data_IF_655940336050
#
_entry.id   IF_655940336050
#
_cell.length_a   1.000
_cell.length_b   1.000
_cell.length_c   1.000
_cell.angle_alpha   90.00
_cell.angle_beta   90.00
_cell.angle_gamma   90.00
#
_symmetry.space_group_name_H-M   'P 1'
#
loop_
_entity.id
_entity.type
_entity.pdbx_description
1 polymer ?
#
# COMPACT_ATOMS: atom_id res chain seq x y z
N UNK A 1 10.86 -9.55 -8.98
CA UNK A 1 11.32 -10.14 -8.48
C UNK A 1 10.40 -11.64 -7.83
N UNK A 2 10.94 -12.66 -7.97
CA UNK A 2 10.11 -13.97 -7.70
C UNK A 2 9.61 -14.02 -5.91
N UNK A 3 8.90 -14.20 -5.24
CA UNK A 3 7.88 -14.09 -4.20
C UNK A 3 8.65 -14.98 -3.27
N UNK A 4 9.39 -15.74 -3.82
CA UNK A 4 10.23 -16.92 -2.83
C UNK A 4 11.51 -16.03 -2.26
N UNK A 5 12.06 -15.41 -3.13
CA UNK A 5 13.60 -14.64 -3.15
C UNK A 5 13.04 -13.32 -1.74
N UNK A 6 11.60 -12.78 -2.01
CA UNK A 6 11.20 -11.80 -1.21
C UNK A 6 11.43 -12.23 0.04
N UNK A 7 10.44 -13.24 0.46
CA UNK A 7 10.76 -14.34 1.68
C UNK A 7 11.77 -14.83 2.70
N UNK A 8 12.88 -15.23 1.50
CA UNK A 8 13.73 -15.81 1.96
C UNK A 8 14.70 -14.41 2.56
N UNK A 9 14.93 -13.47 1.48
CA UNK A 9 15.57 -11.60 2.07
C UNK A 9 15.20 -11.16 2.88
N UNK A 10 13.63 -11.33 3.44
CA UNK A 10 12.91 -10.99 4.83
C UNK A 10 13.78 -11.58 6.13
N UNK A 11 13.19 -12.91 6.10
CA UNK A 11 14.07 -13.77 7.00
C UNK A 11 15.40 -14.03 7.37
N UNK A 12 16.45 -13.63 6.21
CA UNK A 12 17.52 -13.06 6.41
C UNK A 12 17.69 -11.37 7.40
N UNK A 13 16.78 -10.24 6.67
CA UNK A 13 16.80 -9.49 7.49
C UNK A 13 16.94 -9.58 9.01
N UNK A 14 15.59 -10.26 9.08
CA UNK A 14 15.16 -10.42 10.50
C UNK A 14 16.20 -11.15 11.13
N UNK A 15 16.97 -12.26 10.71
CA UNK A 15 17.95 -12.70 11.36
C UNK A 15 18.77 -11.72 12.08
N UNK A 16 19.91 -10.77 10.51
CA UNK A 16 20.47 -9.95 10.94
C UNK A 16 20.61 -8.35 11.92
N UNK A 17 18.67 -8.73 12.44
CA UNK A 17 18.88 -7.85 13.33
C UNK A 17 18.04 -6.60 12.50
N UNK A 18 17.44 -6.81 11.60
CA UNK A 18 16.64 -5.41 10.76
C UNK A 18 15.20 -5.50 11.46
N UNK A 19 14.40 -4.13 11.80
CA UNK A 19 13.15 -4.53 12.41
C UNK A 19 11.89 -3.97 11.64
N UNK A 20 12.80 -2.77 10.58
CA UNK A 20 12.00 -2.08 9.74
C UNK A 20 12.29 -2.71 8.26
N UNK A 21 10.96 -3.28 7.77
CA UNK A 21 10.93 -3.54 6.34
C UNK A 21 9.61 -2.93 5.46
N UNK A 22 10.68 -2.63 4.41
CA UNK A 22 9.50 -0.96 3.54
C UNK A 22 8.86 -1.89 2.62
N UNK A 23 7.61 -2.12 2.87
CA UNK A 23 7.00 -2.68 1.29
C UNK A 23 5.99 -1.62 0.35
N UNK A 24 5.53 -2.03 -0.47
CA UNK A 24 5.19 -1.13 -1.70
C UNK A 24 3.67 -2.40 -2.51
N UNK A 25 2.54 -2.12 -3.32
CA UNK A 25 1.93 -2.50 -3.95
C UNK A 25 2.63 -2.66 -5.26
N UNK A 26 3.28 -1.83 -5.52
CA UNK A 26 4.50 -1.74 -6.93
C UNK A 26 5.33 -2.88 -6.86
N UNK A 27 5.99 -3.43 -5.55
CA UNK A 27 6.90 -4.49 -5.97
C UNK A 27 6.56 -5.55 -6.22
N UNK A 28 5.55 -5.90 -6.25
CA UNK A 28 4.59 -7.14 -6.73
C UNK A 28 5.32 -8.08 -6.23
N UNK A 29 5.95 -8.37 -4.86
CA UNK A 29 6.46 -9.16 -3.43
C UNK A 29 5.37 -9.01 -2.74
N UNK A 30 4.53 -8.13 -2.32
CA UNK A 30 3.62 -7.50 -1.72
C UNK A 30 2.82 -6.96 -1.50
N UNK A 31 1.56 -7.07 -1.28
CA UNK A 31 -0.22 -6.01 -1.55
C UNK A 31 -0.21 -4.69 -0.80
N UNK A 32 0.21 -3.69 -0.95
CA UNK A 32 0.18 -2.47 0.11
C UNK A 32 -0.90 -1.57 -0.73
N UNK A 33 -0.89 -0.14 -0.20
CA UNK A 33 -2.10 0.69 -0.82
C UNK A 33 -1.15 0.97 -1.99
N UNK A 34 -1.69 0.99 -2.86
CA UNK A 34 -1.72 1.57 -4.22
C UNK A 34 -2.54 3.26 -4.72
N UNK A 35 -1.72 3.70 -5.74
CA UNK A 35 -2.42 5.10 -6.22
C UNK A 35 -3.61 4.91 -6.78
N UNK A 36 -3.75 3.79 -7.11
CA UNK A 36 -5.32 3.23 -7.62
C UNK A 36 -6.83 3.37 -6.35
N UNK A 37 -5.96 3.34 -4.50
CA UNK A 37 -6.73 2.84 -3.64
C UNK A 37 -6.83 4.35 -2.63
N UNK A 38 -6.19 5.69 -3.60
CA UNK A 38 -6.53 7.26 -2.46
C UNK A 38 -7.48 7.28 -2.18
N UNK A 39 -8.46 6.79 -3.02
CA UNK A 39 -10.15 7.65 -2.41
C UNK A 39 -10.15 6.89 -1.20
N UNK A 40 -10.53 7.99 0.07
CA UNK A 40 -11.07 7.98 1.87
C UNK A 40 -11.75 6.43 1.81
N UNK A 41 -12.53 5.93 1.16
CA UNK A 41 -13.38 5.07 1.52
C UNK A 41 -12.43 3.62 0.43
N UNK A 42 -11.77 3.85 -0.01
CA UNK A 42 -11.00 2.73 -0.51
C UNK A 42 -9.50 2.41 0.20
N UNK A 43 -8.95 3.27 1.50
CA UNK A 43 -7.90 3.24 2.50
C UNK A 43 -7.76 2.22 3.09
N UNK A 44 -8.79 2.15 3.92
CA UNK A 44 -8.85 1.12 5.25
C UNK A 44 -9.10 -0.37 4.18
N UNK A 45 -10.00 -0.47 3.37
CA UNK A 45 -10.30 -1.70 3.06
C UNK A 45 -8.38 -2.35 2.17
N UNK A 46 -8.48 -1.32 1.38
CA UNK A 46 -7.02 -1.87 1.21
C UNK A 46 -5.86 -2.32 1.74
N UNK A 47 -5.82 -1.30 3.57
CA UNK A 47 -5.04 -1.66 4.46
C UNK A 47 -5.62 -3.28 5.05
N UNK A 48 -6.28 -3.46 5.41
CA UNK A 48 -7.16 -4.48 5.86
C UNK A 48 -6.46 -6.01 5.15
N UNK A 49 -6.74 -5.54 3.53
CA UNK A 49 -6.10 -6.28 2.69
C UNK A 49 -5.52 -6.62 2.83
N UNK A 50 -3.96 -5.57 3.24
CA UNK A 50 -2.51 -5.82 3.14
C UNK A 50 -2.57 -6.95 4.59
N UNK A 51 -3.19 -6.23 5.72
CA UNK A 51 -2.49 -6.86 7.04
C UNK A 51 -3.14 -9.07 6.89
N UNK A 52 -4.37 -9.06 5.67
CA UNK A 52 -4.81 -10.33 5.79
C UNK A 52 -3.58 -11.02 5.31
N UNK A 53 -3.06 -10.53 4.36
CA UNK A 53 -2.14 -10.99 3.33
C UNK A 53 -0.93 -11.83 4.04
N UNK A 54 -0.56 -10.64 4.75
CA UNK A 54 0.75 -10.40 5.59
C UNK A 54 0.50 -11.28 7.39
N UNK A 55 -0.54 -12.15 7.35
CA UNK A 55 -1.42 -12.56 8.46
C UNK A 55 -0.49 -11.65 9.69
N UNK A 56 -0.69 -10.38 9.27
CA UNK A 56 -0.68 -9.35 10.31
C UNK A 56 -1.89 -9.06 11.36
N UNK A 57 -1.32 -8.20 12.69
CA UNK A 57 -2.50 -7.50 13.14
C UNK A 57 -2.50 -6.08 13.19
N UNK A 58 -1.47 -5.42 12.43
CA UNK A 58 -1.13 -3.93 12.30
C UNK A 58 -0.01 -4.12 11.55
N UNK A 59 0.30 -2.98 11.44
CA UNK A 59 1.39 -1.97 10.69
C UNK A 59 1.94 -1.27 11.71
N UNK A 60 3.52 -1.15 11.97
CA UNK A 60 4.21 0.16 12.26
C UNK A 60 3.99 1.52 11.50
N UNK A 61 4.43 1.49 10.35
CA UNK A 61 3.67 2.53 9.41
C UNK A 61 3.05 2.38 8.50
N UNK A 62 2.26 3.28 8.03
CA UNK A 62 1.40 3.54 6.85
C UNK A 62 1.61 4.37 5.85
N UNK A 63 1.95 4.70 4.62
CA UNK A 63 2.45 5.94 3.67
C UNK A 63 1.36 5.87 2.32
N UNK A 64 1.68 7.22 1.91
CA UNK A 64 0.90 7.35 0.91
C UNK A 64 2.08 7.29 -0.12
N UNK A 65 1.83 6.32 -1.21
CA UNK A 65 3.40 6.21 -1.81
C UNK A 65 3.44 6.84 -2.69
N UNK A 66 2.73 7.91 -3.59
CA UNK A 66 2.70 9.00 -4.31
C UNK A 66 1.73 9.61 -4.46
N UNK A 67 1.37 11.54 -3.79
CA UNK A 67 1.00 12.23 -4.23
C UNK A 67 0.07 12.39 -5.51
N UNK A 68 -0.08 11.14 -5.90
CA UNK A 68 -0.96 11.09 -7.47
C UNK A 68 -1.73 10.56 -7.51
N UNK A 69 -3.04 10.77 -7.58
CA UNK A 69 -4.14 9.25 -7.31
C UNK A 69 -4.53 8.64 -8.97
N UNK A 70 -5.04 7.66 -9.25
CA UNK A 70 -5.32 6.68 -10.74
C UNK A 70 -6.34 6.35 -10.29
N UNK A 71 -6.91 6.02 -11.07
CA UNK A 71 -8.63 5.51 -11.53
C UNK A 71 -8.72 4.21 -10.60
N UNK A 72 -9.56 4.02 -9.94
CA UNK A 72 -9.78 3.17 -8.90
C UNK A 72 -9.72 1.94 -9.61
N UNK A 73 -9.41 0.53 -9.53
CA UNK A 73 -9.35 -0.45 -10.31
C UNK A 73 -8.61 -1.90 -9.67
N UNK A 74 -8.90 -3.15 -10.39
CA UNK A 74 -7.59 -4.04 -10.07
C UNK A 74 -6.63 -3.59 -10.89
N UNK A 75 -6.27 -2.97 -12.21
CA UNK A 75 -5.06 -2.75 -12.57
C UNK A 75 -4.33 -1.26 -11.89
N UNK A 76 -2.92 -2.08 -11.66
CA UNK A 76 -1.96 -1.51 -11.10
C UNK A 76 -1.82 -0.09 -12.00
N UNK A 77 -1.70 -0.10 -13.49
CA UNK A 77 -1.34 1.54 -14.05
C UNK A 77 -3.07 1.23 -14.52
N UNK A 78 -4.02 2.10 -14.74
CA UNK A 78 -5.00 1.65 -15.57
C UNK A 78 -5.09 3.08 -16.61
N UNK A 79 -5.42 2.25 -17.99
CA UNK A 79 -4.88 3.42 -19.22
C UNK A 79 -6.11 2.89 -19.52
N UNK A 80 -6.09 4.08 -20.63
CA UNK A 80 -7.30 4.43 -21.68
C UNK A 80 -6.83 3.58 -23.07
N UNK A 81 -7.65 3.38 -24.00
CA UNK A 81 -7.39 2.31 -25.12
C UNK A 81 -6.43 3.10 -26.07
N UNK A 82 -5.98 4.21 -25.61
CA UNK A 82 -4.56 4.22 -26.51
C UNK A 82 -3.44 4.51 -25.42
N UNK A 83 -3.32 3.60 -24.49
CA UNK A 83 -2.21 3.81 -23.60
C UNK A 83 -1.95 4.54 -22.86
N UNK A 84 -2.62 5.83 -22.53
CA UNK A 84 -2.73 6.89 -21.52
C UNK A 84 -3.09 6.52 -20.50
N UNK A 85 -2.42 7.24 -19.07
CA UNK A 85 -2.66 6.85 -17.80
C UNK A 85 -3.87 7.70 -17.66
N UNK A 86 -4.66 6.96 -16.88
CA UNK A 86 -6.28 7.32 -16.37
C UNK A 86 -5.98 7.58 -14.70
N UNK A 87 -5.87 8.80 -14.76
CA UNK A 87 -5.75 10.05 -13.85
C UNK A 87 -6.74 9.87 -12.79
N UNK A 88 -7.15 10.18 -11.49
CA UNK A 88 -8.15 10.47 -10.35
C UNK A 88 -7.72 12.00 -9.87
N UNK A 89 -8.95 12.39 -9.56
CA UNK A 89 -8.88 13.88 -9.14
C UNK A 89 -9.55 13.47 -7.43
N UNK A 90 -8.42 13.88 -6.67
CA UNK A 90 -8.61 13.01 -4.84
C UNK A 90 -7.94 13.98 -3.79
N UNK A 91 -8.82 14.47 -3.18
CA UNK A 91 -8.32 15.54 -2.15
C UNK A 91 -7.65 14.59 -0.98
N UNK A 92 -6.21 14.34 -1.38
CA UNK A 92 -4.76 13.94 -0.35
C UNK A 92 -5.10 14.18 1.13
N UNK A 93 -5.98 15.51 1.52
CA UNK A 93 -6.30 15.57 2.90
C UNK A 93 -7.65 14.60 3.47
N UNK A 94 -8.39 14.55 2.54
CA UNK A 94 -9.71 14.02 3.00
C UNK A 94 -9.09 12.20 2.66
N UNK A 95 -8.13 11.84 2.04
CA UNK A 95 -7.33 10.81 2.13
C UNK A 95 -6.69 10.43 3.30
N UNK A 96 -6.13 11.32 3.78
CA UNK A 96 -5.22 11.43 4.83
C UNK A 96 -6.05 11.18 6.06
N UNK A 97 -7.23 11.49 6.28
CA UNK A 97 -7.92 11.88 7.20
C UNK A 97 -8.83 10.41 7.29
N UNK A 98 -9.45 10.11 6.40
CA UNK A 98 -10.04 8.75 5.93
C UNK A 98 -9.26 7.32 6.33
N UNK A 99 -7.81 7.25 6.94
CA UNK A 99 -7.08 6.48 7.39
C UNK A 99 -7.49 5.86 8.96
N UNK A 100 -7.98 4.85 9.04
CA UNK A 100 -7.59 4.11 10.18
C UNK A 100 -6.95 4.68 11.47
N UNK A 101 -7.35 4.45 12.40
CA UNK A 101 -6.20 5.08 13.22
C UNK A 101 -5.67 3.48 13.88
N UNK A 102 -4.40 3.68 14.20
CA UNK A 102 -3.08 2.62 14.41
C UNK A 102 -3.35 3.12 15.90
N UNK A 103 -2.55 2.27 16.69
CA UNK A 103 -2.66 2.09 17.75
C UNK A 103 -1.31 2.72 18.39
N UNK A 104 -1.05 4.36 19.23
CA UNK A 104 -0.45 4.72 19.77
C UNK A 104 -0.23 6.11 18.57
N UNK A 105 -1.13 6.55 17.52
CA UNK A 105 -1.19 7.87 17.33
C UNK A 105 -1.88 8.54 18.16
N UNK A 106 -1.12 9.55 18.77
CA UNK A 106 -1.33 10.68 19.41
C UNK A 106 -1.96 11.79 18.60
N UNK A 107 -3.60 12.08 18.98
CA UNK A 107 -4.38 13.35 18.20
C UNK A 107 -3.46 14.20 18.31
#
# INVERSE_FOLDING_TARGET
VPKSKALEATKLAIGAGFRHIDCAYAYNNEKELWITFLRPELVRPALEKSLKNLQLDYVDLYIIHLPTAMKPGEELFPTDEHGKALFDTVDLCATWEGRPELPGSLG
#
